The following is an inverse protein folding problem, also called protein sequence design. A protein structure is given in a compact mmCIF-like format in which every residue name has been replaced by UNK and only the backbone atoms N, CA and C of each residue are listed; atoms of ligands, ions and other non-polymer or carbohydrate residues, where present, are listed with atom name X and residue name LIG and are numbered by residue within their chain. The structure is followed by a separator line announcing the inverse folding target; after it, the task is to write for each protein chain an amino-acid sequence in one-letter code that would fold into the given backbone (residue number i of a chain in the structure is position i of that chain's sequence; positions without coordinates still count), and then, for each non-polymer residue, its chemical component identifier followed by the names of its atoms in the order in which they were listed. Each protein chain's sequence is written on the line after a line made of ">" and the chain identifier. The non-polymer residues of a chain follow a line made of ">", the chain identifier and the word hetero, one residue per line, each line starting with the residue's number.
data_IF_483160133878
#
_entry.id   IF_483160133878
#
_cell.length_a   1.000
_cell.length_b   1.000
_cell.length_c   1.000
_cell.angle_alpha   90.00
_cell.angle_beta   90.00
_cell.angle_gamma   90.00
#
_symmetry.space_group_name_H-M   'P 1'
#
loop_
_entity.id
_entity.type
_entity.pdbx_description
1 polymer ?
#
# COMPACT_ATOMS: atom_id res chain seq x y z
N UNK A 1 13.22 9.77 -1.66
CA UNK A 1 12.02 9.40 -3.47
C UNK A 1 12.78 8.02 -3.91
N UNK A 2 12.17 7.25 -4.13
CA UNK A 2 12.39 5.42 -4.77
C UNK A 2 13.15 6.23 -6.23
N UNK A 3 14.23 5.02 -5.89
CA UNK A 3 14.91 5.66 -7.40
C UNK A 3 15.19 4.39 -7.88
N UNK A 4 15.31 3.61 -8.65
CA UNK A 4 15.50 2.45 -9.48
C UNK A 4 16.41 2.16 -10.96
N UNK A 5 17.65 1.57 -11.13
CA UNK A 5 18.69 1.59 -12.06
C UNK A 5 18.12 0.58 -13.07
N UNK A 6 18.75 0.63 -14.24
CA UNK A 6 17.79 -0.24 -15.08
C UNK A 6 19.20 -1.73 -15.06
N UNK A 7 19.14 -2.77 -15.30
CA UNK A 7 19.59 -3.97 -15.12
C UNK A 7 19.54 -4.68 -16.87
N UNK A 8 20.94 -4.79 -17.09
CA UNK A 8 21.37 -5.23 -18.76
C UNK A 8 20.29 -6.24 -18.84
N UNK A 9 19.84 -7.23 -18.01
CA UNK A 9 19.11 -8.68 -18.67
C UNK A 9 17.60 -8.07 -18.13
N UNK A 10 16.91 -6.70 -18.58
CA UNK A 10 15.91 -6.74 -18.23
C UNK A 10 14.85 -5.61 -19.31
N UNK A 11 13.25 -6.55 -19.59
CA UNK A 11 12.72 -5.87 -20.32
C UNK A 11 12.27 -4.39 -19.39
N UNK A 12 12.11 -3.45 -20.64
CA UNK A 12 11.75 -1.98 -20.16
C UNK A 12 10.06 -2.14 -19.48
N UNK A 13 9.39 -3.51 -19.57
CA UNK A 13 8.28 -3.36 -18.98
C UNK A 13 8.50 -3.70 -17.70
N UNK A 14 9.52 -4.71 -16.95
CA UNK A 14 9.84 -5.66 -15.44
C UNK A 14 10.71 -4.15 -15.09
N UNK A 15 11.46 -3.49 -15.46
CA UNK A 15 11.83 -2.03 -15.46
C UNK A 15 10.94 -1.02 -14.45
N UNK A 16 9.63 -0.91 -15.07
CA UNK A 16 8.31 -0.52 -14.63
C UNK A 16 7.72 -1.05 -14.00
N UNK A 17 7.34 -2.43 -13.75
CA UNK A 17 6.91 -3.12 -12.82
C UNK A 17 7.71 -2.88 -11.22
N UNK A 18 8.86 -3.10 -11.32
CA UNK A 18 9.73 -2.93 -9.90
C UNK A 18 9.67 -1.11 -9.97
N UNK A 19 9.85 -0.35 -10.64
CA UNK A 19 9.46 0.90 -10.62
C UNK A 19 8.28 1.39 -9.78
N UNK A 20 6.98 1.17 -10.03
CA UNK A 20 5.68 0.81 -9.46
C UNK A 20 5.98 0.22 -8.37
N UNK A 21 6.20 -1.19 -7.50
CA UNK A 21 6.35 -1.18 -6.73
C UNK A 21 7.62 -1.25 -5.35
N UNK A 22 8.29 -0.18 -6.00
CA UNK A 22 9.44 0.58 -5.05
C UNK A 22 8.61 1.64 -4.81
N UNK A 23 7.58 2.71 -5.22
CA UNK A 23 6.93 3.95 -5.23
C UNK A 23 6.26 3.22 -4.07
N UNK A 24 5.45 1.78 -4.49
CA UNK A 24 4.35 2.09 -3.64
C UNK A 24 4.38 1.40 -1.98
N UNK A 25 5.86 0.70 -2.22
CA UNK A 25 6.70 0.59 -0.84
C UNK A 25 7.10 1.76 -0.13
N UNK A 26 7.19 2.79 -0.76
CA UNK A 26 7.54 3.86 -0.48
C UNK A 26 6.25 4.83 0.44
N UNK A 27 5.30 4.33 0.05
CA UNK A 27 4.20 5.34 0.64
C UNK A 27 4.16 6.64 0.28
N UNK A 28 4.81 7.04 -0.65
CA UNK A 28 5.17 8.75 -0.97
C UNK A 28 3.89 9.69 -1.45
N UNK A 29 3.04 8.45 -2.56
CA UNK A 29 1.54 9.19 -2.38
C UNK A 29 0.73 9.12 -1.57
N UNK A 30 0.69 8.47 -1.21
CA UNK A 30 -0.33 7.80 -0.04
C UNK A 30 0.04 8.94 1.18
N UNK A 31 1.22 9.80 1.36
CA UNK A 31 1.84 10.89 2.10
C UNK A 31 1.14 11.98 2.14
N UNK A 32 1.62 12.19 1.16
CA UNK A 32 0.96 13.39 0.09
C UNK A 32 -0.82 13.45 0.54
N UNK A 33 -1.41 12.68 -0.43
CA UNK A 33 -2.54 12.74 -0.06
C UNK A 33 -3.72 12.87 1.40
N UNK A 34 -2.54 12.30 2.08
CA UNK A 34 -3.22 12.00 3.28
C UNK A 34 -2.55 12.95 4.21
N UNK A 35 -2.08 14.19 3.76
CA UNK A 35 -1.29 16.00 4.50
C UNK A 35 -1.93 16.74 3.58
N UNK A 36 -2.43 16.36 2.10
CA UNK A 36 -3.06 17.51 1.38
C UNK A 36 -4.57 18.39 2.43
N UNK A 37 -4.85 18.22 2.89
CA UNK A 37 -5.74 19.00 4.08
C UNK A 37 -6.33 18.86 5.23
N UNK A 38 -6.01 19.79 5.89
CA UNK A 38 -6.10 19.72 7.55
C UNK A 38 -6.96 19.00 8.15
N UNK A 39 -6.12 18.03 9.26
CA UNK A 39 -8.11 16.98 9.25
C UNK A 39 -7.34 17.37 10.52
N UNK A 40 -8.56 17.32 11.80
CA UNK A 40 -8.38 17.23 13.09
C UNK A 40 -7.88 16.07 13.92
N UNK A 41 -7.23 16.10 15.05
CA UNK A 41 -6.97 15.27 16.07
C UNK A 41 -7.83 13.90 15.89
N UNK A 42 -9.23 13.93 16.24
CA UNK A 42 -10.11 13.41 16.43
C UNK A 42 -10.16 12.63 15.47
N UNK A 43 -10.71 13.25 14.40
CA UNK A 43 -10.79 12.55 12.78
C UNK A 43 -10.00 11.82 12.03
N UNK A 44 -8.50 11.95 12.49
CA UNK A 44 -7.48 11.26 12.36
C UNK A 44 -7.79 10.22 12.81
N UNK A 45 -7.68 9.64 13.83
CA UNK A 45 -7.53 8.64 15.40
C UNK A 45 -8.99 8.01 14.76
N UNK A 46 -10.02 8.51 13.86
CA UNK A 46 -11.47 7.64 13.48
C UNK A 46 -10.94 7.00 12.43
N UNK A 47 -9.94 8.00 11.72
CA UNK A 47 -9.75 6.92 10.49
C UNK A 47 -8.88 6.17 10.76
N UNK A 48 -8.23 5.98 11.81
CA UNK A 48 -6.63 5.16 11.80
C UNK A 48 -7.63 3.80 12.22
N UNK A 49 -8.59 4.31 13.55
CA UNK A 49 -9.09 2.76 13.77
C UNK A 49 -10.55 2.43 12.88
N UNK A 50 -10.42 3.10 11.95
CA UNK A 50 -11.30 2.63 11.03
C UNK A 50 -10.88 1.59 9.34
N UNK A 51 -9.18 2.28 9.26
CA UNK A 51 -8.37 0.89 8.61
C UNK A 51 -7.66 0.46 9.48
N UNK A 52 -7.37 0.41 11.00
CA UNK A 52 -7.22 -0.87 11.59
C UNK A 52 -7.91 -1.96 11.42
N UNK A 53 -9.29 -2.07 11.90
CA UNK A 53 -10.33 -3.04 11.84
C UNK A 53 -10.73 -3.34 10.42
N UNK A 54 -10.56 -2.24 8.93
CA UNK A 54 -10.13 -2.89 7.90
C UNK A 54 -9.20 -3.91 6.97
N UNK A 55 -7.99 -3.56 7.99
CA UNK A 55 -6.98 -4.47 7.74
C UNK A 55 -7.23 -5.76 8.93
N UNK A 56 -7.52 -5.91 10.00
CA UNK A 56 -8.04 -7.04 10.31
C UNK A 56 -9.10 -8.08 9.83
N UNK A 57 -9.84 -7.26 9.76
CA UNK A 57 -11.45 -8.03 8.37
C UNK A 57 -10.54 -8.88 7.36
N UNK A 58 -9.60 -8.18 6.67
CA UNK A 58 -8.96 -8.15 5.31
C UNK A 58 -8.27 -9.41 5.75
N UNK A 59 -7.31 -9.37 6.68
CA UNK A 59 -6.57 -10.45 6.72
C UNK A 59 -7.32 -11.81 7.40
N UNK A 60 -8.38 -11.86 8.22
CA UNK A 60 -9.41 -13.10 8.73
C UNK A 60 -9.87 -14.02 7.23
N UNK A 61 -10.30 -12.65 6.19
CA UNK A 61 -10.95 -13.49 4.66
C UNK A 61 -9.78 -13.68 4.09
N UNK A 62 -8.69 -13.49 4.00
CA UNK A 62 -7.55 -14.41 3.26
C UNK A 62 -7.28 -15.27 4.02
N UNK A 63 -7.41 -15.74 5.55
CA UNK A 63 -7.38 -16.92 6.08
C UNK A 63 -8.17 -17.81 5.67
N UNK A 64 -9.39 -17.56 5.78
CA UNK A 64 -10.79 -18.25 5.41
C UNK A 64 -10.62 -18.88 4.13
N UNK A 65 -9.96 -17.86 3.22
CA UNK A 65 -10.20 -18.42 1.45
C UNK A 65 -9.20 -19.55 1.38
N UNK A 66 -8.10 -19.52 2.20
CA UNK A 66 -6.91 -20.88 2.09
C UNK A 66 -7.41 -21.95 2.91
N UNK A 67 -8.36 -22.16 3.64
CA UNK A 67 -8.71 -23.40 4.47
C UNK A 67 -10.19 -23.80 3.84
N UNK A 68 -10.91 -23.03 3.03
CA UNK A 68 -12.05 -23.75 2.21
C UNK A 68 -11.24 -25.31 1.40
N UNK A 69 -12.17 -26.13 1.44
CA UNK A 69 -11.26 -26.91 0.45
C UNK A 69 -12.38 -27.11 -0.84
N UNK A 70 -11.89 -27.38 -1.69
CA UNK A 70 -12.41 -27.25 -3.46
C UNK A 70 -13.21 -28.26 -3.16
#
# INVERSE_FOLDING_TARGET
>A
MPKVVARDSETPEQLLRRFKKAVMKSKVLSDVRRKRWFVSKSELDRIEKKKAIRRLKKKARGDKKKVAPQ
#
